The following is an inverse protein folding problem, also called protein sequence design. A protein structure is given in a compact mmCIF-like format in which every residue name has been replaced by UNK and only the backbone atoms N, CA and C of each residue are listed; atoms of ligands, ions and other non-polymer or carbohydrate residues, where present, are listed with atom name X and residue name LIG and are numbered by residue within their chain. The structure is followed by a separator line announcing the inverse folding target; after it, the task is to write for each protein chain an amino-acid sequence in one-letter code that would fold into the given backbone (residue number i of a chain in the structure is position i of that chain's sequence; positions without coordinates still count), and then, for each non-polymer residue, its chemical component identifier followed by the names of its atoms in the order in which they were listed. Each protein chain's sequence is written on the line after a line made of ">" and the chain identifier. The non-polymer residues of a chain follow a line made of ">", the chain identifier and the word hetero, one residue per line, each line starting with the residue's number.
data_IF_198782553534
#
_entry.id   IF_198782553534
#
_cell.length_a   1.000
_cell.length_b   1.000
_cell.length_c   1.000
_cell.angle_alpha   90.00
_cell.angle_beta   90.00
_cell.angle_gamma   90.00
#
_symmetry.space_group_name_H-M   'P 1'
#
loop_
_entity.id
_entity.type
_entity.pdbx_description
1 polymer ?
#
# COMPACT_ATOMS: atom_id res chain seq x y z
N UNK A 1 14.72 0.01 -26.23
CA UNK A 1 13.48 0.64 -25.56
C UNK A 1 14.17 2.28 -25.00
N UNK A 2 13.53 3.22 -25.09
CA UNK A 2 13.49 4.58 -24.48
C UNK A 2 12.82 4.82 -23.58
N UNK A 3 14.19 5.37 -22.36
CA UNK A 3 12.77 5.64 -20.99
C UNK A 3 11.44 6.19 -20.89
N UNK A 4 11.66 7.61 -21.97
CA UNK A 4 10.58 8.58 -22.34
C UNK A 4 9.22 7.99 -22.87
N UNK A 5 9.61 6.47 -23.76
CA UNK A 5 8.23 5.95 -24.16
C UNK A 5 8.16 5.06 -22.78
N UNK A 6 8.74 4.82 -21.59
CA UNK A 6 8.23 3.67 -20.90
C UNK A 6 7.29 4.99 -19.87
N UNK A 7 8.49 6.45 -19.94
CA UNK A 7 7.14 7.24 -18.84
C UNK A 7 6.04 7.28 -19.47
N UNK A 8 5.71 7.53 -20.78
CA UNK A 8 4.85 7.86 -21.38
C UNK A 8 3.57 6.57 -21.17
N UNK A 9 4.12 5.43 -21.51
CA UNK A 9 3.41 4.26 -21.04
C UNK A 9 2.47 4.42 -19.48
N UNK A 10 3.34 4.63 -18.64
CA UNK A 10 3.10 4.84 -17.42
C UNK A 10 2.12 5.80 -17.07
N UNK A 11 2.20 7.12 -17.78
CA UNK A 11 1.04 7.90 -17.62
C UNK A 11 -0.37 7.88 -17.74
N UNK A 12 -0.07 7.25 -19.55
CA UNK A 12 -1.27 6.87 -20.18
C UNK A 12 -1.92 5.46 -19.38
N UNK A 13 -0.83 4.35 -18.73
CA UNK A 13 -1.79 3.45 -17.70
C UNK A 13 -2.53 4.40 -16.07
N UNK A 14 -1.98 5.35 -16.07
CA UNK A 14 -2.62 6.27 -15.01
C UNK A 14 -4.12 7.44 -15.25
N UNK A 15 -3.78 7.61 -16.72
CA UNK A 15 -5.00 8.48 -16.88
C UNK A 15 -6.05 8.53 -17.85
N UNK A 16 -5.63 6.36 -18.34
CA UNK A 16 -6.61 5.98 -19.07
C UNK A 16 -6.87 6.82 -20.49
N UNK A 17 -6.16 7.50 -20.67
CA UNK A 17 -6.05 8.71 -21.86
C UNK A 17 -4.71 9.20 -22.55
N UNK A 18 -4.70 9.19 -23.71
CA UNK A 18 -3.41 9.72 -24.75
C UNK A 18 -3.45 11.29 -24.54
N UNK A 19 -4.86 11.71 -25.01
CA UNK A 19 -4.89 13.00 -24.71
C UNK A 19 -4.45 13.86 -23.46
N UNK A 20 -4.88 13.05 -22.71
CA UNK A 20 -4.34 14.04 -21.21
C UNK A 20 -2.86 13.53 -20.97
N UNK A 21 -2.66 12.57 -21.00
CA UNK A 21 -1.07 12.45 -21.09
C UNK A 21 -0.17 13.13 -22.04
N UNK A 22 -0.67 13.86 -23.26
CA UNK A 22 -0.17 14.20 -24.08
C UNK A 22 -0.15 15.84 -23.55
N UNK A 23 -1.41 16.47 -22.94
CA UNK A 23 -1.08 17.72 -22.61
C UNK A 23 -0.56 17.84 -20.88
N UNK A 24 -0.51 16.60 -20.28
CA UNK A 24 0.37 16.65 -19.29
C UNK A 24 1.86 16.69 -19.49
N UNK A 25 2.74 15.99 -20.16
CA UNK A 25 3.83 15.53 -20.78
C UNK A 25 4.38 16.90 -21.66
N UNK A 26 3.61 17.97 -22.15
CA UNK A 26 3.96 18.76 -23.26
C UNK A 26 3.93 18.53 -23.90
N UNK A 27 3.18 17.15 -24.83
CA UNK A 27 3.78 16.44 -26.19
C UNK A 27 2.11 16.90 -26.62
N UNK A 28 2.51 16.35 -28.39
CA UNK A 28 1.21 16.57 -29.11
C UNK A 28 0.69 14.83 -29.21
N UNK A 29 -0.68 14.85 -29.01
CA UNK A 29 -0.98 13.33 -29.29
C UNK A 29 -0.31 12.31 -30.16
N UNK A 30 -0.56 12.79 -31.48
CA UNK A 30 0.14 12.19 -32.63
C UNK A 30 2.00 11.92 -31.72
N UNK A 31 2.66 12.51 -31.21
CA UNK A 31 3.72 12.03 -30.61
C UNK A 31 4.02 11.06 -29.46
N UNK A 32 2.58 11.35 -28.75
CA UNK A 32 2.42 10.11 -27.66
C UNK A 32 2.17 8.93 -28.14
N UNK A 33 1.02 8.73 -29.15
CA UNK A 33 1.01 7.38 -30.18
C UNK A 33 1.69 6.86 -30.94
N UNK A 34 3.08 8.22 -31.09
CA UNK A 34 4.47 6.77 -31.97
C UNK A 34 5.37 6.61 -31.34
N UNK A 35 5.16 7.05 -29.81
CA UNK A 35 6.07 6.56 -28.70
C UNK A 35 5.75 5.09 -28.31
N UNK A 36 4.18 5.56 -27.75
CA UNK A 36 3.70 3.61 -27.69
C UNK A 36 3.76 3.06 -28.90
N UNK A 37 3.65 3.29 -29.57
CA UNK A 37 3.30 2.32 -31.09
C UNK A 37 4.70 1.85 -31.21
N UNK A 38 6.29 2.70 -31.18
CA UNK A 38 7.34 2.19 -31.01
C UNK A 38 7.58 1.33 -30.00
N UNK A 39 7.17 1.49 -28.62
CA UNK A 39 7.07 0.73 -27.55
C UNK A 39 7.23 -0.59 -27.84
N UNK A 40 5.55 -0.57 -28.31
CA UNK A 40 4.93 -1.90 -28.72
C UNK A 40 5.57 -2.84 -29.82
N UNK A 41 6.07 -1.98 -30.83
CA UNK A 41 7.02 -2.33 -32.00
C UNK A 41 8.14 -3.63 -31.03
N UNK A 42 8.63 -3.01 -30.04
CA UNK A 42 9.92 -3.24 -29.50
C UNK A 42 9.76 -4.50 -28.50
N UNK A 43 8.40 -4.57 -27.77
CA UNK A 43 7.82 -5.42 -27.07
C UNK A 43 7.14 -6.68 -27.78
N UNK A 44 7.04 -6.56 -28.98
CA UNK A 44 6.08 -7.28 -29.98
C UNK A 44 4.64 -7.54 -29.54
N UNK A 45 4.35 -7.15 -28.76
CA UNK A 45 3.38 -6.59 -28.39
C UNK A 45 2.21 -5.44 -27.67
N UNK A 46 1.22 -5.13 -27.95
CA UNK A 46 0.41 -4.55 -27.71
C UNK A 46 -0.04 -4.34 -26.51
N UNK A 47 0.31 -3.17 -25.67
CA UNK A 47 0.27 -2.68 -24.46
C UNK A 47 -1.12 -2.07 -23.60
N UNK A 48 -2.37 -1.06 -25.05
CA UNK A 48 -3.11 -0.93 -24.72
C UNK A 48 -4.34 -1.40 -25.67
N UNK A 49 -5.73 -1.51 -25.17
CA UNK A 49 -6.89 -1.83 -26.18
C UNK A 49 -7.49 -0.48 -25.98
N UNK A 50 -8.27 -0.29 -27.13
CA UNK A 50 -8.96 0.71 -27.47
C UNK A 50 -10.44 0.26 -27.75
N UNK A 51 -10.69 0.45 -26.40
CA UNK A 51 -12.39 0.35 -26.56
C UNK A 51 -13.70 1.26 -26.46
N UNK A 52 -14.19 1.91 -27.56
CA UNK A 52 -14.42 3.01 -27.71
C UNK A 52 -13.82 4.10 -27.71
N UNK A 53 -14.37 4.79 -26.53
CA UNK A 53 -13.38 5.80 -26.14
C UNK A 53 -12.45 6.17 -24.60
N UNK A 54 -12.32 4.79 -24.35
CA UNK A 54 -11.88 4.21 -23.65
C UNK A 54 -10.47 3.79 -23.39
N UNK A 55 -9.12 3.88 -22.76
CA UNK A 55 -7.98 3.38 -23.09
C UNK A 55 -8.03 2.36 -21.96
N UNK A 56 -7.63 1.34 -22.02
CA UNK A 56 -7.25 0.14 -20.66
C UNK A 56 -6.15 -0.89 -21.39
N UNK A 57 -5.68 -1.05 -20.20
CA UNK A 57 -4.11 -2.36 -20.38
C UNK A 57 -4.59 -3.04 -20.77
N UNK A 58 -3.59 -4.19 -22.04
CA UNK A 58 -3.89 -5.40 -22.31
C UNK A 58 -3.34 -6.50 -21.34
N UNK A 59 -3.52 -7.61 -21.33
CA UNK A 59 -2.79 -8.50 -20.06
C UNK A 59 -1.02 -8.06 -20.66
N UNK A 60 -0.93 -8.19 -21.29
CA UNK A 60 0.64 -7.51 -22.07
C UNK A 60 0.73 -6.45 -21.17
N UNK A 61 0.40 -5.24 -20.94
CA UNK A 61 0.28 -3.86 -20.90
C UNK A 61 0.31 -4.46 -19.06
N UNK A 62 -1.02 -4.98 -18.27
CA UNK A 62 -0.58 -5.35 -17.26
C UNK A 62 0.58 -6.06 -16.58
N UNK A 63 1.59 -6.85 -17.30
CA UNK A 63 2.54 -7.33 -16.77
C UNK A 63 3.33 -6.54 -17.17
N UNK A 64 3.60 -5.53 -18.25
CA UNK A 64 4.58 -4.87 -18.19
C UNK A 64 4.72 -3.37 -17.58
N UNK A 65 3.36 -3.27 -16.80
CA UNK A 65 3.31 -2.53 -16.21
C UNK A 65 4.57 -2.34 -14.47
N UNK A 66 4.25 -3.25 -14.33
CA UNK A 66 5.26 -3.57 -13.13
C UNK A 66 6.88 -3.28 -13.27
N UNK A 67 7.22 -3.81 -14.32
CA UNK A 67 8.72 -3.53 -15.43
C UNK A 67 8.79 -2.32 -15.77
N UNK A 68 7.98 -1.47 -16.45
CA UNK A 68 8.09 -0.34 -16.33
C UNK A 68 8.70 0.49 -15.37
N UNK A 69 7.65 0.36 -14.18
CA UNK A 69 7.90 1.16 -12.93
C UNK A 69 9.22 0.73 -12.30
N UNK A 70 9.73 -0.51 -11.81
CA UNK A 70 10.82 -1.08 -12.04
C UNK A 70 11.97 -0.27 -12.50
N UNK A 71 11.72 -0.30 -13.87
CA UNK A 71 13.07 0.54 -14.92
C UNK A 71 13.02 1.68 -14.37
N UNK A 72 12.04 2.88 -14.13
CA UNK A 72 11.92 4.07 -13.67
C UNK A 72 12.72 4.48 -12.54
N UNK A 73 12.09 3.50 -11.61
CA UNK A 73 12.82 3.83 -10.46
C UNK A 73 13.94 3.25 -10.45
N UNK A 74 15.14 2.47 -11.11
CA UNK A 74 16.14 1.96 -11.08
C UNK A 74 17.01 3.14 -11.70
N UNK A 75 16.04 3.86 -12.41
CA UNK A 75 17.14 4.55 -13.09
C UNK A 75 16.87 5.95 -12.65
N UNK A 76 16.02 6.63 -11.22
CA UNK A 76 16.06 7.58 -10.56
C UNK A 76 17.37 7.43 -9.44
N UNK A 77 16.97 5.99 -9.02
CA UNK A 77 17.77 5.21 -7.92
C UNK A 77 19.52 5.56 -8.23
N UNK A 78 20.09 4.94 -9.74
CA UNK A 78 21.19 5.75 -10.12
C UNK A 78 21.80 6.52 -10.43
N UNK A 79 20.86 7.67 -10.58
CA UNK A 79 20.64 9.06 -10.74
C UNK A 79 21.00 10.17 -8.90
N UNK A 80 20.34 9.18 -8.46
CA UNK A 80 20.32 9.74 -6.58
C UNK A 80 21.88 8.94 -5.83
N UNK A 81 22.31 7.88 -6.65
CA UNK A 81 23.41 7.48 -6.19
C UNK A 81 24.72 8.10 -6.82
N UNK A 82 24.78 9.06 -7.82
CA UNK A 82 25.24 9.95 -8.57
C UNK A 82 25.82 11.20 -7.84
N UNK A 83 24.29 11.59 -6.94
CA UNK A 83 24.24 12.91 -6.66
C UNK A 83 25.09 13.28 -4.97
N UNK A 84 25.62 13.96 -4.50
CA UNK A 84 26.96 14.34 -3.67
C UNK A 84 25.34 14.50 -2.80
N UNK A 85 25.47 13.97 -1.13
CA UNK A 85 24.35 13.94 -0.33
C UNK A 85 24.58 15.35 0.25
N UNK A 86 23.83 16.57 -0.58
CA UNK A 86 23.35 18.03 -0.39
C UNK A 86 22.10 17.92 0.28
N UNK A 87 20.98 17.40 -0.05
CA UNK A 87 20.02 17.60 -0.16
C UNK A 87 18.72 16.29 0.23
N UNK A 88 18.12 15.66 0.83
CA UNK A 88 17.38 14.21 0.71
C UNK A 88 15.70 14.93 -0.32
N UNK A 89 15.70 14.74 -1.34
CA UNK A 89 14.59 14.83 -2.16
C UNK A 89 14.43 14.05 -2.86
N UNK A 90 12.73 13.83 -3.15
CA UNK A 90 12.36 12.68 -4.52
C UNK A 90 10.93 12.66 -3.99
N UNK A 91 10.21 11.76 -4.07
CA UNK A 91 8.99 11.02 -3.89
C UNK A 91 9.97 10.15 -2.89
N UNK A 92 8.38 9.59 -1.91
CA UNK A 92 8.60 8.46 -0.77
C UNK A 92 6.84 8.20 -0.72
N UNK A 93 6.98 6.59 -1.57
CA UNK A 93 5.19 6.32 -1.74
C UNK A 93 5.26 4.80 -0.48
N UNK A 94 4.53 5.42 0.43
CA UNK A 94 3.79 4.80 1.49
C UNK A 94 2.67 4.09 1.58
N UNK A 95 2.49 2.76 1.73
CA UNK A 95 1.40 1.67 2.14
C UNK A 95 1.54 1.74 3.72
N UNK A 96 0.03 1.91 4.02
CA UNK A 96 -0.24 1.61 5.91
C UNK A 96 -1.75 1.04 5.87
N UNK A 97 -1.46 0.34 7.20
CA UNK A 97 -2.94 -0.35 7.55
C UNK A 97 -3.75 0.67 7.76
N UNK A 98 -4.87 1.24 7.99
CA UNK A 98 -5.80 2.05 7.91
C UNK A 98 -5.97 2.60 9.26
N UNK A 99 -5.80 1.43 10.59
CA UNK A 99 -5.69 1.23 11.73
C UNK A 99 -4.23 2.47 12.21
N UNK A 100 -3.17 2.61 11.46
CA UNK A 100 -2.35 3.30 11.51
C UNK A 100 -1.96 4.80 11.53
N UNK A 101 -2.79 4.90 10.39
CA UNK A 101 -3.05 6.18 9.71
C UNK A 101 -3.59 7.31 10.97
N UNK A 102 -4.76 6.63 12.00
CA UNK A 102 -5.18 7.49 12.79
C UNK A 102 -4.20 7.99 14.69
N UNK A 103 -3.16 6.81 14.55
CA UNK A 103 -2.42 7.09 16.15
C UNK A 103 -0.96 7.71 15.42
N UNK A 104 0.09 7.75 15.46
CA UNK A 104 1.10 8.19 15.36
C UNK A 104 1.95 8.57 14.41
N UNK A 105 1.23 8.20 12.86
CA UNK A 105 1.50 8.92 11.83
C UNK A 105 1.81 10.56 12.23
N UNK A 106 0.49 11.37 12.01
CA UNK A 106 0.28 12.40 12.01
C UNK A 106 1.86 13.11 12.94
N UNK A 107 2.55 13.00 13.64
CA UNK A 107 2.97 13.29 14.40
C UNK A 107 4.74 12.53 13.86
N UNK A 108 4.53 11.15 13.44
CA UNK A 108 5.59 10.85 12.72
C UNK A 108 5.97 11.84 11.41
N UNK A 109 4.79 11.99 10.63
CA UNK A 109 4.81 13.02 9.44
C UNK A 109 4.87 14.61 9.32
N UNK A 110 4.86 15.04 10.74
CA UNK A 110 5.61 16.62 11.17
C UNK A 110 6.78 16.42 10.92
N UNK A 111 7.45 15.40 12.08
CA UNK A 111 8.73 15.13 12.06
C UNK A 111 9.54 15.35 10.98
N UNK A 112 9.03 13.82 9.88
CA UNK A 112 9.86 13.75 8.66
C UNK A 112 9.80 14.81 8.33
N UNK A 113 8.84 15.35 7.89
CA UNK A 113 9.21 16.55 7.16
C UNK A 113 9.58 18.19 7.32
N UNK A 114 9.84 18.13 8.85
CA UNK A 114 10.68 19.31 9.14
C UNK A 114 12.30 18.63 9.22
N UNK A 115 12.46 17.69 8.97
CA UNK A 115 14.08 17.15 8.74
C UNK A 115 14.16 16.85 7.55
N UNK A 116 13.19 16.55 6.38
CA UNK A 116 13.80 16.65 5.09
C UNK A 116 12.51 17.10 4.13
N UNK A 117 12.22 18.68 3.81
CA UNK A 117 10.86 19.22 3.59
C UNK A 117 11.01 19.28 1.74
N UNK A 118 12.14 18.61 1.21
CA UNK A 118 12.02 18.27 -0.25
C UNK A 118 11.67 17.02 -0.58
N UNK A 119 11.20 16.45 0.52
CA UNK A 119 10.40 14.63 -0.20
C UNK A 119 9.09 15.26 0.49
N UNK A 120 8.13 14.53 -1.25
CA UNK A 120 7.24 14.55 -1.16
C UNK A 120 6.89 13.05 -0.84
N UNK A 121 5.71 12.81 0.13
CA UNK A 121 5.36 11.88 0.78
C UNK A 121 3.94 11.68 -0.34
N UNK A 122 3.84 10.47 -0.47
CA UNK A 122 2.34 9.91 -0.89
C UNK A 122 1.73 8.46 -0.02
N UNK A 123 0.77 8.88 0.33
CA UNK A 123 0.60 7.79 1.29
C UNK A 123 -0.74 7.30 0.89
N UNK A 124 -1.30 5.53 1.44
CA UNK A 124 -2.24 5.19 0.85
C UNK A 124 -2.41 3.86 1.73
N UNK A 125 -3.54 3.92 1.97
CA UNK A 125 -4.40 2.34 2.59
C UNK A 125 -4.50 1.44 1.98
N UNK A 126 -4.00 0.36 2.38
CA UNK A 126 -4.17 -1.48 1.93
C UNK A 126 -4.07 -2.35 2.36
N UNK A 127 -4.98 -3.47 2.59
CA UNK A 127 -4.72 -4.77 2.97
C UNK A 127 -3.81 -4.66 2.99
N UNK A 128 -3.00 -6.15 3.58
CA UNK A 128 -1.53 -6.58 3.91
C UNK A 128 -1.53 -7.25 2.35
N UNK A 129 -2.32 -8.22 1.91
CA UNK A 129 -2.14 -8.61 0.72
C UNK A 129 -1.70 -7.11 -0.53
N UNK A 130 -2.83 -6.36 -0.73
CA UNK A 130 -3.18 -4.92 -1.35
C UNK A 130 -1.43 -4.83 -0.97
N UNK A 131 -1.24 -4.35 -0.01
CA UNK A 131 0.30 -3.75 0.19
C UNK A 131 1.40 -4.70 -0.43
N UNK A 132 1.07 -5.73 -0.26
CA UNK A 132 2.34 -6.99 -0.53
C UNK A 132 1.99 -6.94 -2.69
N UNK A 133 1.27 -6.27 -2.22
CA UNK A 133 1.29 -6.53 -4.49
C UNK A 133 1.63 -4.97 -4.91
N UNK A 134 1.33 -3.92 -3.92
CA UNK A 134 2.12 -2.89 -4.47
C UNK A 134 3.37 -2.92 -4.31
N UNK A 135 4.11 -2.87 -3.26
CA UNK A 135 5.68 -3.96 -3.13
C UNK A 135 5.91 -4.11 -4.62
N UNK A 136 5.56 -5.36 -4.85
CA UNK A 136 5.71 -6.20 -5.67
C UNK A 136 6.27 -5.64 -7.27
N UNK A 137 5.35 -4.88 -7.21
CA UNK A 137 4.98 -3.80 -8.45
C UNK A 137 5.62 -2.88 -8.61
N UNK A 138 5.81 -2.38 -7.79
CA UNK A 138 6.75 -0.75 -7.65
C UNK A 138 5.56 0.28 -7.44
N UNK A 139 4.52 0.19 -7.04
CA UNK A 139 3.47 1.27 -6.49
C UNK A 139 4.14 1.72 -5.33
N UNK A 140 4.36 1.06 -4.61
CA UNK A 140 4.88 2.34 -3.52
C UNK A 140 6.81 1.79 -2.87
N UNK A 141 7.02 2.20 -1.95
CA UNK A 141 8.34 2.50 -1.92
C UNK A 141 8.63 1.49 -0.81
N UNK A 142 7.83 1.73 0.11
CA UNK A 142 8.09 0.83 1.58
C UNK A 142 6.48 0.54 2.21
N UNK A 143 5.93 -0.49 2.78
CA UNK A 143 4.90 -0.88 3.60
C UNK A 143 5.12 -1.12 5.26
N UNK A 144 3.92 -0.38 5.76
CA UNK A 144 3.83 -0.58 6.75
C UNK A 144 2.81 -1.55 7.31
N UNK A 145 2.97 -2.56 7.61
CA UNK A 145 2.28 -3.86 8.32
C UNK A 145 1.95 -3.82 9.42
N UNK A 146 0.98 -4.34 10.06
CA UNK A 146 0.47 -4.85 11.54
C UNK A 146 0.30 -6.83 11.58
N UNK A 147 1.44 -7.30 10.88
CA UNK A 147 1.21 -8.55 10.46
C UNK A 147 2.59 -9.30 10.78
N UNK A 148 2.37 -10.56 10.57
CA UNK A 148 3.63 -11.73 10.76
C UNK A 148 4.42 -11.28 9.44
N UNK A 149 6.12 -11.54 10.22
CA UNK A 149 6.72 -11.46 8.91
C UNK A 149 6.81 -11.44 7.67
N UNK A 150 6.60 -10.72 6.26
CA UNK A 150 6.35 -11.10 5.28
C UNK A 150 7.70 -12.10 4.81
N UNK A 151 7.65 -13.12 4.73
CA UNK A 151 9.14 -13.72 4.11
C UNK A 151 9.32 -14.01 2.61
N UNK A 152 9.58 -12.60 2.22
CA UNK A 152 9.52 -12.69 0.89
C UNK A 152 11.25 -12.25 0.60
N UNK A 153 11.65 -13.14 -0.75
CA UNK A 153 13.68 -12.82 -0.83
C UNK A 153 13.55 -11.48 -1.93
N UNK A 154 12.38 -10.89 -2.38
CA UNK A 154 12.68 -9.63 -3.08
C UNK A 154 12.56 -8.03 -1.79
N UNK A 155 12.24 -8.35 -0.60
CA UNK A 155 11.80 -7.58 0.00
C UNK A 155 13.06 -7.59 1.55
N UNK A 156 12.82 -6.44 1.77
CA UNK A 156 14.08 -6.19 2.83
C UNK A 156 13.24 -5.51 4.12
N UNK A 157 12.76 -6.13 5.36
CA UNK A 157 12.39 -5.89 6.47
C UNK A 157 13.15 -5.10 7.15
N UNK A 158 13.03 -3.24 7.08
CA UNK A 158 13.83 -2.26 7.46
C UNK A 158 13.63 -2.60 8.79
N UNK A 159 12.70 -2.64 9.74
CA UNK A 159 11.95 -2.29 11.21
C UNK A 159 11.21 -3.91 11.49
N UNK A 160 11.44 -4.48 12.40
CA UNK A 160 10.12 -5.23 13.38
C UNK A 160 10.26 -5.00 14.97
N UNK A 161 8.96 -4.28 14.97
CA UNK A 161 8.39 -4.01 16.47
C UNK A 161 7.22 -4.53 16.87
N UNK A 162 7.35 -5.22 17.70
CA UNK A 162 5.95 -6.07 18.33
C UNK A 162 5.18 -4.64 19.08
N UNK A 163 3.89 -4.98 18.65
CA UNK A 163 2.76 -4.09 18.94
C UNK A 163 1.66 -5.16 19.61
N UNK A 164 1.16 -4.43 20.87
CA UNK A 164 0.45 -5.58 21.81
C UNK A 164 -0.57 -4.99 21.50
N UNK A 165 -1.43 -6.43 21.29
CA UNK A 165 -2.91 -6.25 21.33
C UNK A 165 -3.76 -6.18 22.42
N UNK A 166 -4.51 -5.14 23.04
CA UNK A 166 -5.23 -5.46 23.71
C UNK A 166 -6.87 -5.09 23.61
N UNK A 167 -7.39 -5.97 24.97
CA UNK A 167 -8.69 -6.05 24.84
C UNK A 167 -9.60 -4.70 25.40
N UNK A 168 -10.18 -3.83 24.87
CA UNK A 168 -10.76 -2.58 25.69
C UNK A 168 -12.24 -2.94 26.44
N UNK A 169 -12.74 -1.92 27.10
CA UNK A 169 -13.78 -2.35 27.97
C UNK A 169 -14.68 -0.65 28.76
N UNK A 170 -15.94 -0.40 28.27
CA UNK A 170 -16.04 0.69 29.54
C UNK A 170 -15.16 0.70 30.78
N UNK A 171 -14.98 1.35 31.07
CA UNK A 171 -14.13 1.90 32.92
C UNK A 171 -15.21 1.11 33.95
N UNK A 172 -16.48 0.50 33.56
CA UNK A 172 -17.37 -0.16 34.78
C UNK A 172 -17.74 -1.38 34.20
N UNK A 173 -17.26 -1.59 33.60
CA UNK A 173 -17.29 -2.85 32.95
C UNK A 173 -16.49 -3.95 34.41
N UNK A 174 -17.45 -5.34 34.57
CA UNK A 174 -16.51 -6.28 35.24
C UNK A 174 -15.13 -7.18 35.55
N UNK A 175 -15.18 -7.23 33.76
CA UNK A 175 -13.42 -7.83 33.79
C UNK A 175 -12.38 -6.41 33.59
N UNK A 176 -12.90 -5.10 33.80
CA UNK A 176 -11.50 -3.98 33.49
C UNK A 176 -11.02 -3.98 34.39
N UNK A 177 -11.75 -4.59 36.15
CA UNK A 177 -10.84 -4.45 37.24
C UNK A 177 -10.30 -5.55 37.34
N UNK A 178 -9.99 -6.63 36.23
CA UNK A 178 -9.11 -8.10 36.54
C UNK A 178 -7.98 -8.11 36.08
N UNK A 179 -7.08 -8.10 36.63
CA UNK A 179 -5.85 -8.40 36.20
C UNK A 179 -5.42 -9.57 35.05
N UNK A 180 -6.36 -10.49 35.49
CA UNK A 180 -6.15 -11.56 33.59
C UNK A 180 -7.78 -12.01 33.96
N UNK A 181 -8.36 -12.30 32.74
CA UNK A 181 -9.20 -12.86 32.21
C UNK A 181 -9.07 -14.18 31.20
N UNK A 182 -9.52 -15.50 31.47
CA UNK A 182 -9.52 -15.89 30.81
C UNK A 182 -10.69 -15.92 29.23
N UNK A 183 -9.80 -17.35 28.20
CA UNK A 183 -10.54 -17.11 27.12
C UNK A 183 -11.43 -17.42 27.25
N UNK A 184 -12.59 -18.44 28.20
CA UNK A 184 -13.78 -18.99 28.39
C UNK A 184 -14.48 -17.79 28.40
N UNK A 185 -14.05 -16.91 29.76
CA UNK A 185 -14.86 -15.81 30.67
C UNK A 185 -14.85 -14.88 29.51
N UNK A 186 -14.19 -14.55 28.54
CA UNK A 186 -13.78 -13.63 27.54
C UNK A 186 -14.98 -13.94 26.09
N UNK A 187 -14.93 -15.18 25.92
CA UNK A 187 -16.01 -15.16 24.79
C UNK A 187 -17.33 -14.94 24.74
N UNK A 188 -17.85 -15.26 26.58
CA UNK A 188 -18.92 -14.99 26.78
C UNK A 188 -19.81 -13.74 26.76
N UNK A 189 -18.76 -12.20 26.68
CA UNK A 189 -19.01 -10.99 26.81
C UNK A 189 -19.73 -10.38 25.03
N UNK A 190 -20.42 -9.50 24.85
CA UNK A 190 -20.44 -8.89 23.48
C UNK A 190 -19.68 -8.51 23.22
N UNK A 191 -19.22 -8.63 22.00
CA UNK A 191 -17.64 -7.74 21.57
C UNK A 191 -18.56 -7.11 20.00
N UNK A 192 -17.37 -5.83 19.88
CA UNK A 192 -17.47 -5.08 19.04
C UNK A 192 -15.81 -5.90 18.45
N UNK A 193 -16.05 -6.03 17.20
CA UNK A 193 -14.58 -6.28 16.08
C UNK A 193 -14.69 -5.93 14.96
N UNK A 194 -13.25 -6.06 14.39
CA UNK A 194 -13.36 -5.92 13.04
C UNK A 194 -13.89 -6.77 12.27
N UNK A 195 -13.67 -6.39 11.11
CA UNK A 195 -13.88 -7.54 9.94
C UNK A 195 -13.15 -8.23 9.86
N UNK A 196 -12.92 -9.83 9.11
CA UNK A 196 -12.24 -10.66 8.92
C UNK A 196 -11.55 -10.26 8.04
N UNK A 197 -10.07 -10.73 7.80
CA UNK A 197 -9.18 -10.34 7.28
C UNK A 197 -7.75 -9.29 7.56
N UNK A 198 -8.52 -8.77 8.88
CA UNK A 198 -7.66 -8.02 9.63
C UNK A 198 -6.43 -8.75 10.19
N UNK A 199 -5.67 -8.34 10.34
CA UNK A 199 -4.61 -9.31 11.25
C UNK A 199 -4.71 -9.11 12.50
N UNK A 200 -5.30 -8.64 13.15
CA UNK A 200 -5.15 -8.93 14.92
C UNK A 200 -6.93 -9.34 15.13
N UNK A 201 -7.64 -9.61 13.63
CA UNK A 201 -8.64 -9.96 14.22
C UNK A 201 -8.42 -11.40 13.91
N UNK A 202 -7.87 -12.18 12.27
CA UNK A 202 -7.49 -13.11 12.48
C UNK A 202 -6.36 -13.85 13.43
N UNK A 203 -5.43 -12.93 13.92
CA UNK A 203 -4.87 -13.71 15.40
C UNK A 203 -5.33 -13.72 16.32
N UNK A 204 -6.45 -13.22 16.78
CA UNK A 204 -7.88 -14.06 17.60
C UNK A 204 -8.41 -14.96 17.30
N UNK A 205 -8.39 -14.81 16.34
CA UNK A 205 -9.91 -16.02 15.84
C UNK A 205 -8.53 -17.36 15.65
N UNK A 206 -7.72 -17.59 15.54
CA UNK A 206 -6.76 -18.39 15.80
C UNK A 206 -6.47 -18.72 16.83
N UNK A 207 -6.30 -17.93 18.06
CA UNK A 207 -5.79 -18.03 19.09
C UNK A 207 -7.02 -18.83 19.93
N UNK A 208 -8.44 -18.30 19.61
CA UNK A 208 -9.91 -19.11 19.79
C UNK A 208 -10.07 -20.21 19.92
N UNK A 209 -9.31 -20.71 18.15
CA UNK A 209 -9.84 -22.13 17.26
C UNK A 209 -8.70 -23.12 18.06
N UNK A 210 -7.67 -22.51 18.22
CA UNK A 210 -6.51 -23.23 18.93
C UNK A 210 -6.66 -23.86 20.69
N UNK A 211 -8.36 -23.32 20.83
CA UNK A 211 -8.69 -23.49 22.06
C UNK A 211 -9.93 -23.99 22.07
N UNK A 212 -10.36 -24.31 21.19
CA UNK A 212 -11.51 -25.04 20.61
C UNK A 212 -12.59 -24.26 21.35
N UNK A 213 -12.62 -22.54 20.40
CA UNK A 213 -13.40 -21.73 20.71
C UNK A 213 -14.03 -20.92 20.09
N UNK A 214 -15.05 -20.54 20.00
CA UNK A 214 -15.52 -19.32 18.59
C UNK A 214 -16.36 -18.22 19.76
N UNK A 215 -16.08 -16.96 18.68
CA UNK A 215 -16.39 -15.45 19.16
C UNK A 215 -17.62 -15.26 18.36
N UNK A 216 -18.61 -14.66 18.15
CA UNK A 216 -19.74 -13.98 17.40
C UNK A 216 -19.55 -13.16 17.97
N UNK A 217 -19.18 -11.96 16.92
CA UNK A 217 -19.30 -10.02 17.81
C UNK A 217 -20.59 -9.87 17.85
N UNK A 218 -21.35 -8.78 18.40
CA UNK A 218 -22.79 -8.41 18.18
C UNK A 218 -22.17 -7.33 17.18
N UNK A 219 -20.96 -6.72 16.71
CA UNK A 219 -21.29 -5.57 15.63
C UNK A 219 -19.81 -5.99 14.76
N UNK A 220 -19.64 -5.90 13.93
CA UNK A 220 -18.32 -6.25 13.05
C UNK A 220 -18.18 -4.62 12.07
N UNK A 221 -17.00 -3.98 12.15
CA UNK A 221 -16.54 -2.52 11.76
C UNK A 221 -15.48 -2.38 10.56
N UNK A 222 -15.69 -2.13 9.29
CA UNK A 222 -14.07 -1.66 8.75
C UNK A 222 -13.13 -0.76 9.22
N UNK A 223 -13.87 -0.12 10.43
CA UNK A 223 -12.47 0.58 10.88
C UNK A 223 -12.71 0.21 12.53
N UNK A 224 -11.25 0.06 12.74
CA UNK A 224 -10.81 0.21 14.49
C UNK A 224 -11.17 1.29 15.12
N UNK A 225 -10.68 2.89 14.20
CA UNK A 225 -10.95 3.65 14.78
C UNK A 225 -11.98 4.13 15.26
N UNK A 226 -13.29 3.68 14.65
CA UNK A 226 -15.06 3.63 15.31
C UNK A 226 -15.14 2.83 16.14
N UNK A 227 -14.75 1.42 16.66
CA UNK A 227 -14.65 0.53 17.47
C UNK A 227 -14.09 1.17 18.81
N UNK A 228 -13.07 1.99 19.12
CA UNK A 228 -13.16 3.03 20.10
C UNK A 228 -13.25 4.35 20.69
N UNK A 229 -14.59 4.53 19.53
CA UNK A 229 -15.41 5.70 19.93
C UNK A 229 -16.57 5.21 20.64
#
# INVERSE_FOLDING_TARGET
>A
MELRNINTFLHIAELHSFSRTARQLGYSQSAVSSQIAQLEAELGAPLFDRVGKTVRLTGAGETFLGYARTLLATVEQAQAALQLPQQISGRLRIALADSVCSTFLPDLLQRYHAQFPQVELVLCTATDDGMLQMLTTNQVDLAYTLDHPLLQPTLVRAVDVPEPVCFIAPAGHPLAARDTVSLEELVQQEFLLTERGMSYRDALDQCLAAHGLQLQPYLELGSAALLCQ
#
